data_IF_683014334082
#
_entry.id   IF_683014334082
#
_cell.length_a   1.000
_cell.length_b   1.000
_cell.length_c   1.000
_cell.angle_alpha   90.00
_cell.angle_beta   90.00
_cell.angle_gamma   90.00
#
_symmetry.space_group_name_H-M   'P 1'
#
loop_
_entity.id
_entity.type
_entity.pdbx_description
1 polymer ?
#
# COMPACT_ATOMS: atom_id res chain seq x y z
N UNK A 1 -3.15 -0.05 -20.28
CA UNK A 1 -2.53 -0.06 -19.16
C UNK A 1 -1.33 0.57 -19.65
N UNK A 2 -1.42 2.01 -18.92
CA UNK A 2 -0.40 3.03 -19.24
C UNK A 2 1.08 1.88 -18.68
N UNK A 3 2.37 1.95 -19.72
CA UNK A 3 3.37 1.67 -19.45
C UNK A 3 3.88 2.55 -18.05
N UNK A 4 3.49 3.26 -17.88
CA UNK A 4 3.43 3.86 -16.41
C UNK A 4 3.28 3.36 -15.14
N UNK A 5 2.12 2.71 -15.22
CA UNK A 5 1.00 2.50 -14.05
C UNK A 5 2.14 1.11 -13.24
N UNK A 6 2.63 0.00 -13.23
CA UNK A 6 3.67 -1.19 -13.18
C UNK A 6 4.74 -0.24 -12.72
N UNK A 7 5.56 0.90 -12.90
CA UNK A 7 6.35 1.37 -12.18
C UNK A 7 6.28 2.28 -11.64
N UNK A 8 4.88 2.76 -11.62
CA UNK A 8 4.45 3.71 -9.70
C UNK A 8 4.24 2.79 -9.02
N UNK A 9 3.84 1.72 -8.90
CA UNK A 9 3.03 0.60 -7.96
C UNK A 9 4.09 0.21 -7.24
N UNK A 10 5.66 0.19 -7.85
CA UNK A 10 6.46 -0.56 -7.14
C UNK A 10 6.92 0.38 -5.74
N UNK A 11 7.08 1.78 -5.40
CA UNK A 11 6.99 2.00 -4.12
C UNK A 11 6.17 2.08 -3.36
N UNK A 12 4.73 1.26 -3.89
CA UNK A 12 3.92 0.63 -3.25
C UNK A 12 4.11 -0.74 -2.77
N UNK A 13 5.07 -1.27 -3.37
CA UNK A 13 5.33 -2.51 -2.79
C UNK A 13 6.21 -2.64 -1.83
N UNK A 14 6.86 -1.85 -2.23
CA UNK A 14 8.71 -1.53 -1.27
C UNK A 14 7.76 -0.95 -0.24
N UNK A 15 7.21 0.37 -0.24
CA UNK A 15 6.67 0.65 1.40
C UNK A 15 5.80 -0.74 2.07
N UNK A 16 5.03 -1.54 1.58
CA UNK A 16 4.37 -2.80 1.92
C UNK A 16 5.14 -3.43 2.21
N UNK A 17 6.48 -3.83 1.74
CA UNK A 17 7.01 -4.72 2.29
C UNK A 17 7.81 -4.39 3.58
N UNK A 18 8.20 -3.26 3.54
CA UNK A 18 9.11 -2.70 4.52
C UNK A 18 8.32 -3.01 6.36
N UNK A 19 7.22 -1.96 5.67
CA UNK A 19 5.93 -2.17 6.87
C UNK A 19 5.61 -3.53 7.32
N UNK A 20 5.40 -4.62 6.47
CA UNK A 20 5.04 -5.92 6.68
C UNK A 20 6.53 -6.28 7.64
N UNK A 21 7.58 -6.00 7.32
CA UNK A 21 8.61 -6.67 7.99
C UNK A 21 8.61 -6.08 9.20
N UNK A 22 8.45 -4.75 9.44
CA UNK A 22 8.42 -4.46 10.83
C UNK A 22 7.25 -4.34 11.72
N UNK A 23 6.55 -5.37 11.38
CA UNK A 23 5.71 -6.14 12.43
C UNK A 23 5.96 -7.45 12.26
N UNK A 24 7.36 -7.70 11.81
CA UNK A 24 7.05 -9.74 11.87
C UNK A 24 6.55 -10.61 10.78
N UNK A 25 7.50 -11.97 10.59
CA UNK A 25 6.58 -12.68 10.00
C UNK A 25 6.54 -12.53 8.50
N UNK A 26 6.48 -13.99 7.77
CA UNK A 26 6.22 -13.77 6.05
C UNK A 26 4.47 -13.14 5.87
N UNK A 27 4.06 -14.09 6.50
CA UNK A 27 2.52 -13.53 6.45
C UNK A 27 2.08 -12.16 5.90
N UNK A 28 2.73 -11.20 7.40
CA UNK A 28 2.32 -9.70 7.89
C UNK A 28 3.29 -8.91 6.80
N UNK A 29 4.24 -9.64 6.39
CA UNK A 29 5.02 -8.97 4.41
C UNK A 29 3.78 -9.24 3.77
N UNK A 30 3.48 -10.55 3.32
CA UNK A 30 3.03 -10.43 2.26
C UNK A 30 1.45 -9.41 1.95
N UNK A 31 1.00 -9.85 3.23
CA UNK A 31 -0.68 -8.97 3.94
C UNK A 31 -0.29 -7.90 3.21
N UNK A 32 0.90 -7.06 4.12
CA UNK A 32 0.96 -5.73 3.65
C UNK A 32 1.81 -5.44 2.35
N UNK A 33 2.60 -6.22 1.58
CA UNK A 33 2.89 -6.17 0.08
C UNK A 33 1.63 -5.81 -0.83
N UNK A 34 0.42 -6.88 -0.65
CA UNK A 34 -0.64 -6.68 -1.22
C UNK A 34 -1.26 -5.45 -0.83
N UNK A 35 -1.45 -4.87 0.27
CA UNK A 35 -2.26 -3.75 0.45
C UNK A 35 -1.64 -2.84 0.23
N UNK A 36 -0.24 -2.38 0.15
CA UNK A 36 0.48 -1.40 -0.23
C UNK A 36 0.27 -1.11 -1.93
N UNK A 37 0.20 -1.94 -2.17
CA UNK A 37 0.21 -2.26 -3.67
C UNK A 37 -1.59 -1.83 -4.27
N UNK A 38 -2.25 -1.98 -3.28
CA UNK A 38 -3.58 -1.86 -3.31
C UNK A 38 -3.63 0.03 -3.02
N UNK A 39 -2.95 0.16 -2.34
CA UNK A 39 -3.28 1.71 -1.37
C UNK A 39 -2.57 2.41 -2.58
N UNK A 40 -1.46 2.10 -3.55
CA UNK A 40 -0.81 2.72 -4.28
C UNK A 40 -1.26 3.25 -5.83
N UNK A 41 -2.47 2.02 -6.20
CA UNK A 41 -3.09 1.50 -6.91
C UNK A 41 -4.39 2.35 -7.13
N UNK A 42 -5.43 2.42 -5.85
CA UNK A 42 -6.30 3.59 -5.51
C UNK A 42 -5.39 5.13 -5.79
N UNK A 43 -4.32 5.38 -5.33
CA UNK A 43 -3.59 6.78 -5.39
C UNK A 43 -3.30 7.23 -6.42
N UNK A 44 -2.90 6.46 -7.19
CA UNK A 44 -2.43 6.22 -9.08
C UNK A 44 -3.97 6.85 -9.36
N UNK A 45 -4.98 6.34 -9.61
CA UNK A 45 -5.87 6.74 -10.14
C UNK A 45 -6.36 8.66 -9.30
N UNK A 46 -6.67 8.91 -7.96
CA UNK A 46 -6.57 10.02 -7.20
C UNK A 46 -5.67 10.99 -8.21
N UNK A 47 -4.53 10.91 -8.05
CA UNK A 47 -3.32 11.44 -8.69
C UNK A 47 -3.57 12.11 -9.96
N UNK A 48 -3.72 10.92 -10.93
CA UNK A 48 -4.05 10.77 -12.64
C UNK A 48 -5.44 11.90 -12.43
N UNK A 49 -6.70 11.79 -12.13
CA UNK A 49 -7.50 12.68 -12.00
C UNK A 49 -6.84 14.40 -11.35
N UNK A 50 -5.77 14.29 -10.45
CA UNK A 50 -5.79 15.87 -9.88
C UNK A 50 -4.83 16.45 -10.92
N UNK A 51 -4.13 15.50 -12.10
CA UNK A 51 -2.95 16.15 -13.00
C UNK A 51 -1.56 16.40 -11.80
N UNK A 52 -1.57 15.44 -10.85
CA UNK A 52 -0.75 15.03 -9.44
C UNK A 52 0.27 14.20 -9.94
N UNK A 53 0.05 13.13 -10.76
CA UNK A 53 0.93 11.78 -10.83
C UNK A 53 2.03 11.92 -11.58
N UNK A 54 2.78 13.26 -11.57
CA UNK A 54 4.03 13.45 -12.48
C UNK A 54 4.90 14.10 -11.12
N UNK A 55 5.83 13.48 -10.64
CA UNK A 55 7.31 14.07 -9.53
C UNK A 55 7.22 14.06 -7.95
N UNK A 56 7.73 14.79 -7.43
CA UNK A 56 7.40 14.34 -6.18
C UNK A 56 6.36 14.62 -5.26
N UNK A 57 5.03 15.10 -5.83
CA UNK A 57 3.99 15.07 -5.22
C UNK A 57 3.02 13.64 -5.46
N UNK A 58 3.53 13.20 -6.62
CA UNK A 58 3.07 11.90 -6.75
C UNK A 58 3.52 10.80 -6.33
N UNK A 59 4.83 10.73 -6.11
CA UNK A 59 5.75 9.98 -5.52
C UNK A 59 5.46 10.25 -4.15
N UNK A 60 5.00 11.20 -2.91
CA UNK A 60 4.47 11.57 -1.93
C UNK A 60 2.89 10.83 -1.34
N UNK A 61 2.21 10.95 -2.55
CA UNK A 61 0.67 10.60 -2.19
C UNK A 61 0.86 8.96 -2.54
N UNK A 62 1.42 8.23 -3.37
CA UNK A 62 1.60 6.85 -3.60
C UNK A 62 2.01 6.36 -2.21
N UNK A 63 3.28 6.61 -1.78
CA UNK A 63 4.21 5.78 -0.66
C UNK A 63 2.90 5.97 0.43
N UNK A 64 2.41 7.42 0.69
CA UNK A 64 1.48 7.57 1.93
C UNK A 64 0.12 6.71 1.58
N UNK A 65 -0.68 6.98 0.29
CA UNK A 65 -1.59 6.13 -0.01
C UNK A 65 -0.92 4.20 0.37
N UNK A 66 0.09 3.79 0.42
CA UNK A 66 0.49 2.68 0.14
C UNK A 66 0.89 1.91 1.57
N UNK A 67 1.43 2.98 1.77
CA UNK A 67 1.27 2.72 3.54
C UNK A 67 -0.09 2.45 4.53
N UNK A 68 -0.71 3.12 4.07
CA UNK A 68 -2.34 3.59 4.48
C UNK A 68 -2.84 1.96 4.26
N UNK A 69 -2.86 1.39 3.01
CA UNK A 69 -3.02 0.45 2.83
C UNK A 69 -2.69 -0.78 3.10
N UNK A 70 -1.26 -0.53 3.81
CA UNK A 70 -0.14 -1.89 4.01
C UNK A 70 -0.99 -2.23 5.95
N UNK A 71 -0.97 -0.79 5.93
CA UNK A 71 -1.27 -0.90 7.36
C UNK A 71 -3.17 -0.93 7.54
N UNK A 72 -3.59 -0.81 7.25
CA UNK A 72 -5.39 -1.51 6.96
C UNK A 72 -5.54 -2.81 6.44
N UNK A 73 -4.80 -3.25 5.64
CA UNK A 73 -4.87 -4.88 5.48
C UNK A 73 -4.20 -5.17 6.57
N UNK A 74 -3.03 -5.30 7.06
CA UNK A 74 -2.40 -5.89 8.25
C UNK A 74 -3.50 -6.00 9.55
N UNK A 75 -4.15 -5.18 9.92
CA UNK A 75 -4.71 -4.38 11.45
C UNK A 75 -6.01 -5.57 11.04
N UNK A 76 -6.80 -5.40 9.49
CA UNK A 76 -7.77 -5.98 9.41
C UNK A 76 -7.17 -7.66 9.04
N UNK A 77 -6.56 -8.32 8.92
CA UNK A 77 -6.66 -9.98 8.98
C UNK A 77 -5.72 -9.77 10.95
N UNK A 78 -5.56 -9.09 11.29
CA UNK A 78 -5.03 -9.41 12.80
C UNK A 78 -6.48 -9.44 13.35
N UNK A 79 -7.05 -8.24 12.90
CA UNK A 79 -8.87 -8.59 13.77
C UNK A 79 -9.45 -9.77 13.25
N UNK A 80 -9.14 -10.04 12.12
CA UNK A 80 -10.43 -11.50 12.32
C UNK A 80 -9.04 -12.63 12.99
N UNK A 81 -7.96 -13.06 12.31
CA UNK A 81 -7.23 -13.86 13.51
C UNK A 81 -7.46 -14.04 14.88
N UNK A 82 -7.75 -12.71 15.46
CA UNK A 82 -7.98 -12.53 17.11
C UNK A 82 -9.46 -12.06 17.16
N UNK A 83 -10.28 -12.31 17.01
CA UNK A 83 -12.04 -11.36 16.99
C UNK A 83 -12.04 -11.05 18.88
N UNK A 84 -12.07 -9.47 19.11
CA UNK A 84 -12.15 -9.34 20.40
C UNK A 84 -13.71 -10.41 20.75
N UNK A 85 -13.13 -10.82 22.46
CA UNK A 85 -14.19 -11.44 22.83
C UNK A 85 -15.08 -10.72 23.61
N UNK A 86 -16.01 -10.95 22.91
CA UNK A 86 -17.78 -10.65 23.88
C UNK A 86 -18.20 -11.25 24.75
#
# INVERSE_FOLDING_TARGET
MDDHFWPSMYPGLIVGILYGLSLRGVSNTVIAAIGGVIGAAIAYEGLLAANLNDGLPGVIGLCAAAFVGAYLSTTAVRRMANPPKS
#
